data_IF_585542378667
#
_entry.id   IF_585542378667
#
_cell.length_a   1.000
_cell.length_b   1.000
_cell.length_c   1.000
_cell.angle_alpha   90.00
_cell.angle_beta   90.00
_cell.angle_gamma   90.00
#
_symmetry.space_group_name_H-M   'P 1'
#
loop_
_entity.id
_entity.type
_entity.pdbx_description
1 polymer ?
#
# COMPACT_ATOMS: atom_id res chain seq x y z
N UNK A 1 0.59 -4.50 -12.40
CA UNK A 1 -0.88 -4.94 -11.76
C UNK A 1 -2.36 -4.15 -11.74
N UNK A 2 -1.74 -3.01 -13.01
CA UNK A 2 -3.00 -2.47 -12.74
C UNK A 2 -4.54 -3.04 -13.11
N UNK A 3 -4.28 -4.03 -14.26
CA UNK A 3 -5.60 -5.15 -14.11
C UNK A 3 -6.20 -5.47 -13.04
N UNK A 4 -5.73 -6.03 -11.76
CA UNK A 4 -6.06 -6.59 -10.78
C UNK A 4 -6.44 -5.46 -10.03
N UNK A 5 -6.20 -4.31 -9.61
CA UNK A 5 -6.91 -2.44 -9.27
C UNK A 5 -8.09 -2.34 -9.77
N UNK A 6 -8.08 -2.81 -11.14
CA UNK A 6 -9.49 -2.72 -11.72
C UNK A 6 -10.76 -3.42 -11.17
N UNK A 7 -10.17 -4.72 -10.96
CA UNK A 7 -11.34 -5.81 -10.77
C UNK A 7 -11.70 -5.77 -9.37
N UNK A 8 -10.90 -4.91 -8.45
CA UNK A 8 -11.09 -4.98 -6.84
C UNK A 8 -11.73 -3.43 -6.99
N UNK A 9 -11.39 -2.50 -7.73
CA UNK A 9 -12.34 -1.48 -7.91
C UNK A 9 -13.78 -1.88 -8.65
N UNK A 10 -14.18 -2.53 -9.15
CA UNK A 10 -15.47 -3.01 -9.37
C UNK A 10 -16.54 -4.02 -8.89
N UNK A 11 -15.64 -4.52 -7.67
CA UNK A 11 -16.17 -4.62 -6.55
C UNK A 11 -17.26 -3.66 -5.18
N UNK A 12 -18.17 -3.29 -6.54
CA UNK A 12 -18.92 -2.01 -5.16
C UNK A 12 -19.47 -2.26 -4.37
N UNK A 13 -19.84 -3.94 -3.95
CA UNK A 13 -20.14 -3.98 -2.40
C UNK A 13 -19.07 -4.23 -1.23
N UNK A 14 -17.85 -4.09 -2.00
CA UNK A 14 -16.77 -3.81 -0.66
C UNK A 14 -16.56 -2.10 -0.64
N UNK A 15 -16.37 -1.70 0.06
CA UNK A 15 -16.31 -0.01 0.36
C UNK A 15 -14.91 0.23 0.52
N UNK A 16 -14.20 -0.94 1.13
CA UNK A 16 -12.59 -0.60 1.33
C UNK A 16 -12.02 -0.65 -0.71
N UNK A 17 -12.53 -1.59 -1.32
CA UNK A 17 -11.88 -1.52 -2.75
C UNK A 17 -12.21 -0.69 -3.52
N UNK A 18 -13.63 -0.13 -3.66
CA UNK A 18 -14.33 0.59 -4.55
C UNK A 18 -14.00 1.92 -4.38
N UNK A 19 -12.92 2.32 -4.98
CA UNK A 19 -11.89 3.41 -5.12
C UNK A 19 -11.37 3.89 -6.57
N UNK A 20 -11.49 4.67 -6.66
CA UNK A 20 -10.57 5.07 -8.25
C UNK A 20 -9.27 5.12 -8.17
N UNK A 21 -8.80 5.29 -6.65
CA UNK A 21 -7.48 5.27 -6.40
C UNK A 21 -7.05 3.74 -6.61
N UNK A 22 -7.58 2.93 -6.12
CA UNK A 22 -7.03 1.23 -6.31
C UNK A 22 -6.20 0.91 -7.32
N UNK A 23 -6.50 0.93 -8.85
CA UNK A 23 -5.64 0.79 -10.10
C UNK A 23 -4.32 1.76 -9.87
N UNK A 24 -4.53 2.88 -9.41
CA UNK A 24 -3.19 3.56 -9.00
C UNK A 24 -2.43 3.28 -7.84
N UNK A 25 -2.59 2.88 -7.07
CA UNK A 25 -1.93 2.41 -6.03
C UNK A 25 -1.26 0.81 -6.13
N UNK A 26 -1.86 0.26 -7.06
CA UNK A 26 -1.24 -1.11 -7.74
C UNK A 26 -0.12 -0.59 -8.68
N UNK A 27 -0.95 0.09 -9.43
CA UNK A 27 0.18 0.54 -10.36
C UNK A 27 1.76 0.85 -9.45
N UNK A 28 1.84 2.08 -9.11
CA UNK A 28 2.65 2.93 -8.27
C UNK A 28 3.71 1.35 -7.22
N UNK A 29 2.75 0.85 -6.32
CA UNK A 29 3.16 -0.33 -5.46
C UNK A 29 4.02 -1.59 -6.40
N UNK A 30 3.68 -1.66 -7.41
CA UNK A 30 4.57 -2.66 -8.37
C UNK A 30 5.63 -1.83 -8.62
N UNK A 31 5.74 -0.87 -9.27
CA UNK A 31 6.90 0.14 -9.43
C UNK A 31 8.11 -0.27 -7.96
N UNK A 32 7.73 0.26 -7.06
CA UNK A 32 8.14 0.38 -6.24
C UNK A 32 8.96 -0.88 -5.92
N UNK A 33 8.05 -1.93 -5.48
CA UNK A 33 8.13 -3.66 -5.27
C UNK A 33 9.45 -3.98 -6.23
N UNK A 34 9.13 -3.74 -7.43
CA UNK A 34 10.05 -4.01 -8.40
C UNK A 34 11.58 -3.02 -8.43
N UNK A 35 11.58 -2.23 -8.03
CA UNK A 35 12.52 -1.53 -8.10
C UNK A 35 13.43 -1.78 -6.80
N UNK A 36 13.04 -2.55 -5.29
CA UNK A 36 13.52 -2.80 -4.51
C UNK A 36 13.63 -4.11 -4.48
N UNK A 37 13.00 -5.19 -4.80
CA UNK A 37 13.70 -6.16 -5.58
C UNK A 37 14.59 -6.30 -6.48
N UNK A 38 14.91 -5.62 -7.35
CA UNK A 38 15.94 -5.42 -8.77
C UNK A 38 17.00 -4.81 -7.72
N UNK A 39 17.00 -3.56 -6.81
CA UNK A 39 17.95 -3.36 -6.26
C UNK A 39 18.61 -4.51 -5.31
N UNK A 40 17.63 -5.27 -4.66
CA UNK A 40 18.03 -6.42 -3.29
C UNK A 40 19.08 -7.49 -4.54
N UNK A 41 18.46 -7.93 -5.81
CA UNK A 41 19.25 -9.06 -6.24
C UNK A 41 20.36 -8.54 -6.56
N UNK A 42 20.22 -7.68 -7.63
CA UNK A 42 21.45 -6.86 -8.08
C UNK A 42 22.94 -6.72 -7.13
N UNK A 43 22.65 -6.12 -5.76
CA UNK A 43 23.40 -5.82 -4.80
C UNK A 43 23.82 -6.82 -4.36
N UNK A 44 22.99 -7.80 -3.74
CA UNK A 44 23.82 -9.57 -3.58
C UNK A 44 24.70 -10.11 -4.64
N UNK A 45 24.20 -9.99 -6.01
CA UNK A 45 25.10 -10.92 -6.98
C UNK A 45 26.03 -10.22 -7.55
N UNK A 46 26.43 -8.31 -7.03
CA UNK A 46 27.47 -7.97 -7.81
C UNK A 46 27.19 -7.10 -8.84
N UNK A 47 25.85 -7.63 -9.61
CA UNK A 47 25.41 -7.14 -10.72
C UNK A 47 25.29 -5.47 -10.70
N UNK A 48 25.95 -5.01 -11.99
CA UNK A 48 25.79 -3.36 -12.86
C UNK A 48 24.40 -3.37 -12.78
N UNK A 49 24.28 -1.98 -12.40
CA UNK A 49 23.09 -1.81 -12.81
C UNK A 49 23.07 -0.19 -13.16
N UNK A 50 22.07 0.89 -13.45
CA UNK A 50 21.70 2.31 -13.20
C UNK A 50 21.27 2.21 -11.67
N UNK A 51 22.22 3.05 -10.76
CA UNK A 51 21.79 2.96 -9.34
C UNK A 51 21.06 4.12 -9.24
N UNK A 52 21.47 5.12 -10.20
CA UNK A 52 20.41 6.44 -10.11
C UNK A 52 19.14 6.29 -10.31
N UNK A 53 18.84 5.54 -11.81
CA UNK A 53 17.67 5.91 -12.03
C UNK A 53 16.50 5.19 -10.72
N UNK A 54 16.84 4.12 -10.51
CA UNK A 54 16.24 2.85 -9.32
C UNK A 54 16.33 3.67 -8.67
N UNK A 55 17.38 4.37 -7.43
CA UNK A 55 17.25 5.53 -6.60
C UNK A 55 16.07 6.74 -6.82
N UNK A 56 16.27 7.41 -7.60
CA UNK A 56 15.19 8.23 -7.79
C UNK A 56 13.52 7.59 -8.21
N UNK A 57 13.25 6.53 -8.50
CA UNK A 57 12.03 5.94 -8.17
C UNK A 57 11.63 5.23 -7.10
N UNK A 58 12.59 4.98 -6.00
CA UNK A 58 12.39 4.67 -5.14
C UNK A 58 12.16 5.82 -4.40
N UNK A 59 12.69 7.04 -4.35
CA UNK A 59 12.55 8.37 -3.61
C UNK A 59 11.39 9.22 -4.10
N UNK A 60 11.14 8.58 -4.69
CA UNK A 60 9.52 9.25 -5.40
C UNK A 60 8.59 8.60 -5.17
N UNK A 61 8.82 7.42 -5.77
CA UNK A 61 7.92 6.03 -5.66
C UNK A 61 6.93 6.14 -3.97
N UNK A 62 8.08 5.56 -3.51
CA UNK A 62 7.89 5.58 -1.77
C UNK A 62 7.20 7.20 -1.05
N UNK A 63 7.17 7.97 -1.45
CA UNK A 63 6.45 8.93 -0.54
C UNK A 63 5.21 8.98 -1.36
N UNK A 64 4.99 9.30 -3.01
CA UNK A 64 3.88 8.59 -3.79
C UNK A 64 2.96 7.44 -3.21
N UNK A 65 3.36 6.57 -3.04
CA UNK A 65 2.60 5.59 -2.49
C UNK A 65 2.08 5.92 -0.86
N UNK A 66 3.15 6.66 0.07
CA UNK A 66 1.98 7.06 1.07
C UNK A 66 1.31 7.75 0.96
N UNK A 67 1.43 8.68 0.29
CA UNK A 67 0.33 9.90 -0.33
C UNK A 67 -0.99 9.15 -0.60
N UNK A 68 -0.73 8.18 -1.55
CA UNK A 68 -1.67 7.15 -1.95
C UNK A 68 -2.61 6.68 -0.97
N UNK A 69 -1.92 6.27 0.03
CA UNK A 69 -2.46 5.04 1.18
C UNK A 69 -3.23 5.65 2.30
N UNK A 70 -2.53 7.51 2.52
CA UNK A 70 -3.15 8.29 3.07
C UNK A 70 -4.54 8.71 2.64
N UNK A 71 -4.62 8.92 1.32
CA UNK A 71 -5.52 9.67 0.67
C UNK A 71 -6.69 8.44 0.55
N UNK A 72 -6.43 6.98 0.40
CA UNK A 72 -7.26 5.93 0.53
C UNK A 72 -7.72 5.69 1.86
N UNK A 73 -6.92 6.10 2.76
CA UNK A 73 -7.78 6.33 4.41
C UNK A 73 -8.74 6.87 4.67
N UNK A 74 -8.40 8.43 4.14
CA UNK A 74 -9.20 9.71 4.12
C UNK A 74 -10.28 9.53 2.65
N UNK A 75 -10.57 9.08 1.87
CA UNK A 75 -11.65 8.21 1.13
C UNK A 75 -12.21 7.68 1.97
N UNK A 76 -12.07 6.85 2.51
CA UNK A 76 -12.80 5.69 3.57
C UNK A 76 -13.37 6.58 4.38
N UNK A 77 -12.92 7.63 5.26
CA UNK A 77 -13.57 8.30 6.07
C UNK A 77 -14.90 9.02 5.63
N UNK A 78 -15.01 9.66 4.62
CA UNK A 78 -16.22 10.14 4.00
C UNK A 78 -17.12 9.25 2.93
N UNK A 79 -16.69 7.88 2.96
CA UNK A 79 -17.60 6.91 2.27
C UNK A 79 -18.50 6.03 3.10
N UNK A 80 -19.20 5.05 2.51
CA UNK A 80 -20.38 4.71 3.60
C UNK A 80 -19.44 4.42 5.01
N UNK A 81 -21.04 3.95 5.96
CA UNK A 81 -20.48 2.92 7.09
C UNK A 81 -19.66 1.57 7.21
N UNK A 82 -19.95 1.10 6.11
CA UNK A 82 -18.99 0.26 6.04
C UNK A 82 -17.53 0.02 5.58
N UNK A 83 -17.53 1.38 4.69
CA UNK A 83 -15.88 2.39 4.60
C UNK A 83 -15.15 3.05 5.90
N UNK A 84 -16.37 3.40 6.86
CA UNK A 84 -15.52 3.57 8.28
C UNK A 84 -15.44 2.72 8.76
N UNK A 85 -15.95 1.50 8.87
CA UNK A 85 -15.54 0.46 9.60
C UNK A 85 -14.33 -0.49 9.34
N UNK A 86 -14.04 -0.49 8.06
CA UNK A 86 -13.04 -0.52 7.49
C UNK A 86 -12.07 -0.36 7.43
N UNK A 87 -11.95 1.36 7.78
CA UNK A 87 -10.92 2.27 8.01
C UNK A 87 -10.86 2.49 9.89
N UNK A 88 -11.47 1.69 10.59
CA UNK A 88 -11.47 1.51 11.98
C UNK A 88 -10.62 0.39 12.40
N UNK A 89 -11.48 -1.05 11.43
CA UNK A 89 -10.47 -2.04 11.23
C UNK A 89 -8.92 -1.98 11.34
N UNK A 90 -8.68 -0.66 9.67
CA UNK A 90 -7.17 -0.87 9.36
C UNK A 90 -6.33 0.18 10.67
N UNK A 91 -6.99 1.21 10.98
CA UNK A 91 -6.37 2.32 11.95
C UNK A 91 -6.27 1.85 13.15
N UNK A 92 -7.25 1.40 14.07
CA UNK A 92 -7.51 1.04 15.73
C UNK A 92 -7.67 -0.68 15.94
N UNK A 93 -8.18 -1.07 14.91
CA UNK A 93 -8.84 -2.45 15.16
C UNK A 93 -7.62 -3.46 15.09
N UNK A 94 -8.03 -4.88 14.87
CA UNK A 94 -7.15 -6.26 15.08
C UNK A 94 -6.17 -5.92 13.73
N UNK A 95 -6.21 -5.16 12.68
CA UNK A 95 -5.39 -5.16 11.75
C UNK A 95 -4.65 -3.81 12.00
N UNK A 96 -4.93 -2.86 13.08
CA UNK A 96 -3.98 -1.84 12.68
C UNK A 96 -2.40 -2.09 13.29
N UNK A 97 -2.22 -3.41 13.99
CA UNK A 97 -0.29 -3.26 13.65
C UNK A 97 0.18 -3.96 12.60
N UNK A 98 -1.02 -4.32 12.21
CA UNK A 98 0.18 -5.10 10.60
C UNK A 98 -0.27 -3.93 9.46
N UNK A 99 -1.14 -2.85 9.17
CA UNK A 99 -1.04 -2.43 8.39
C UNK A 99 -0.46 -0.96 8.65
N UNK A 100 -0.69 -0.29 9.83
CA UNK A 100 0.11 0.76 10.27
C UNK A 100 1.43 0.29 10.66
N UNK A 101 1.81 -0.51 11.36
CA UNK A 101 3.18 -0.82 12.02
C UNK A 101 3.82 -1.07 10.71
N UNK A 102 3.21 -2.60 10.47
CA UNK A 102 3.85 -3.42 9.19
C UNK A 102 3.94 -2.83 7.95
N UNK A 103 3.00 -2.66 7.55
CA UNK A 103 2.89 -2.19 6.09
C UNK A 103 3.56 -0.51 5.72
N UNK A 104 2.74 0.30 6.44
CA UNK A 104 2.96 1.91 6.69
C UNK A 104 4.59 2.22 7.25
N UNK A 105 4.47 2.03 8.27
CA UNK A 105 6.14 1.96 9.31
C UNK A 105 7.19 1.20 8.57
N UNK A 106 7.23 0.12 8.71
CA UNK A 106 8.15 -1.16 8.04
C UNK A 106 8.14 -1.03 6.88
N UNK A 107 7.14 -0.96 6.18
CA UNK A 107 7.22 -1.28 4.77
C UNK A 107 7.65 0.12 3.50
N UNK A 108 7.32 1.48 4.18
CA UNK A 108 7.43 2.76 3.71
C UNK A 108 8.64 3.72 4.46
N UNK A 109 7.83 3.84 5.38
CA UNK A 109 8.77 5.04 5.89
C UNK A 109 9.93 4.73 6.71
N UNK A 110 10.41 3.32 7.38
CA UNK A 110 11.93 3.07 7.45
C UNK A 110 12.71 3.17 6.30
N UNK A 111 12.28 2.47 5.29
CA UNK A 111 13.00 2.05 3.84
C UNK A 111 12.98 3.64 3.08
N UNK A 112 12.31 4.62 3.45
CA UNK A 112 12.36 5.88 2.91
C UNK A 112 13.93 6.18 3.71
N UNK A 113 13.92 6.09 4.95
CA UNK A 113 14.95 7.10 5.98
C UNK A 113 16.04 6.29 5.16
N UNK A 114 16.20 4.99 5.42
CA UNK A 114 17.60 4.53 4.93
C UNK A 114 18.01 4.26 3.45
N UNK A 115 16.63 4.74 2.40
CA UNK A 115 17.34 5.22 1.14
C UNK A 115 17.80 6.44 0.83
N UNK A 116 17.28 7.41 1.96
CA UNK A 116 17.72 8.84 1.79
C UNK A 116 18.79 9.34 2.37
N UNK A 117 19.40 8.40 4.03
CA UNK A 117 20.63 8.54 4.49
C UNK A 117 21.80 7.86 3.82
N UNK A 118 21.19 6.99 3.21
CA UNK A 118 22.30 5.84 2.07
C UNK A 118 22.78 6.99 1.22
N UNK A 119 22.30 8.78 0.95
CA UNK A 119 22.50 9.40 -0.31
C UNK A 119 23.81 10.25 0.19
N UNK A 120 24.42 10.40 1.44
CA UNK A 120 25.82 11.21 1.78
C UNK A 120 26.48 10.23 2.30
N UNK A 121 26.77 8.49 2.88
CA UNK A 121 27.64 7.75 3.29
C UNK A 121 28.07 6.30 2.60
N UNK A 122 29.23 6.55 2.10
CA UNK A 122 29.68 5.93 1.08
C UNK A 122 30.29 4.48 1.29
N UNK A 123 29.97 3.92 2.35
CA UNK A 123 30.20 2.59 2.87
C UNK A 123 29.37 1.90 3.58
N UNK A 124 27.66 2.22 3.96
CA UNK A 124 26.92 1.36 4.51
C UNK A 124 25.98 1.38 3.08
N UNK A 125 25.71 1.48 1.70
CA UNK A 125 24.87 1.87 0.77
C UNK A 125 24.04 0.82 0.74
N UNK A 126 24.71 -0.59 0.31
CA UNK A 126 25.00 -1.75 -0.09
C UNK A 126 23.82 -2.91 0.89
N UNK A 127 23.80 -2.92 2.10
CA UNK A 127 23.52 -3.73 3.15
C UNK A 127 22.29 -2.62 3.39
N UNK A 128 22.06 -1.34 3.61
CA UNK A 128 20.98 -0.29 3.70
C UNK A 128 19.75 -0.95 2.44
N UNK A 129 20.48 -1.12 1.48
CA UNK A 129 19.58 -1.00 0.13
C UNK A 129 18.83 -1.83 0.08
N UNK A 130 19.99 -3.61 0.76
CA UNK A 130 19.30 -4.84 0.86
C UNK A 130 18.33 -4.77 2.23
N UNK A 131 18.40 -4.45 2.60
CA UNK A 131 17.56 -4.16 4.52
C UNK A 131 16.06 -3.41 3.86
N UNK A 132 16.04 -2.27 2.89
CA UNK A 132 15.14 -1.52 2.44
C UNK A 132 14.14 -2.44 1.49
N UNK A 133 15.00 -3.12 0.30
CA UNK A 133 14.06 -3.81 -0.40
C UNK A 133 13.12 -5.61 0.25
N UNK A 134 14.14 -5.85 1.54
CA UNK A 134 13.06 -6.89 2.00
C UNK A 134 12.10 -6.26 2.87
N UNK A 135 12.31 -5.22 3.72
CA UNK A 135 11.09 -4.34 4.49
C UNK A 135 10.36 -4.29 3.26
N UNK A 136 10.39 -3.45 2.26
CA UNK A 136 9.46 -3.11 1.30
C UNK A 136 8.55 -4.31 0.91
N UNK A 137 8.78 -5.41 0.25
CA UNK A 137 8.42 -6.41 0.29
C UNK A 137 7.88 -7.12 1.26
N UNK A 138 8.09 -7.30 2.48
CA UNK A 138 7.21 -7.45 3.30
C UNK A 138 6.29 -6.51 3.70
N UNK A 139 6.22 -5.51 4.26
CA UNK A 139 5.58 -4.47 4.39
C UNK A 139 3.99 -4.45 3.17
N UNK A 140 4.77 -4.71 1.81
CA UNK A 140 3.79 -4.53 0.80
C UNK A 140 3.17 -6.11 1.00
N UNK A 141 3.46 -6.93 1.09
CA UNK A 141 2.97 -8.19 1.54
C UNK A 141 2.01 -7.85 2.25
N UNK A 142 1.87 -7.50 3.70
CA UNK A 142 1.23 -6.67 4.62
C UNK A 142 0.13 -6.18 4.46
N UNK A 143 0.48 -5.37 3.54
CA UNK A 143 -0.61 -3.78 2.83
C UNK A 143 -1.60 -4.95 2.05
N UNK A 144 -1.19 -5.71 1.37
CA UNK A 144 -2.49 -6.47 0.52
C UNK A 144 -3.22 -7.41 1.22
N UNK A 145 -2.41 -8.24 1.93
CA UNK A 145 -2.77 -9.34 3.21
C UNK A 145 -4.04 -7.90 3.92
N UNK A 146 -3.61 -7.23 4.60
CA UNK A 146 -4.59 -5.91 5.29
C UNK A 146 -5.52 -5.30 4.61
N UNK A 147 -5.36 -5.27 3.78
CA UNK A 147 -6.57 -4.72 2.46
C UNK A 147 -7.53 -6.23 1.92
N UNK A 148 -7.01 -7.34 1.90
CA UNK A 148 -7.96 -8.32 1.48
C UNK A 148 -8.57 -8.54 3.31
N UNK A 149 -8.04 -8.68 4.25
CA UNK A 149 -8.92 -9.05 5.91
C UNK A 149 -9.78 -7.81 6.13
N UNK A 150 -9.54 -6.50 5.55
CA UNK A 150 -10.44 -5.42 5.68
C UNK A 150 -11.73 -4.97 5.05
N UNK A 151 -12.11 -6.20 3.90
CA UNK A 151 -13.16 -6.37 3.31
C UNK A 151 -14.20 -6.76 3.74
N UNK A 152 -15.07 -5.34 4.36
CA UNK A 152 -16.37 -5.44 4.70
C UNK A 152 -17.62 -5.16 4.06
N UNK A 153 -18.51 -5.73 3.80
CA UNK A 153 -19.30 -5.70 2.84
C UNK A 153 -20.73 -4.98 3.15
N UNK A 154 -20.58 -3.83 2.28
CA UNK A 154 -21.98 -2.72 2.24
C UNK A 154 -23.13 -3.60 1.98
N UNK A 155 -23.98 -3.73 2.98
CA UNK A 155 -25.19 -4.36 2.79
C UNK A 155 -26.29 -3.45 1.77
N UNK A 156 -27.35 -4.09 0.73
CA UNK A 156 -27.98 -3.65 -0.28
C UNK A 156 -29.26 -3.02 0.42
N UNK A 157 -29.75 -3.41 1.68
CA UNK A 157 -30.79 -2.69 2.44
C UNK A 157 -29.68 -1.53 3.33
N UNK A 158 -30.36 -0.54 3.27
CA UNK A 158 -30.06 0.35 4.62
C UNK A 158 -31.33 -0.20 5.54
N UNK A 159 -30.76 -0.01 6.86
CA UNK A 159 -31.90 -0.54 7.63
C UNK A 159 -32.85 0.58 8.14
N UNK A 160 -33.38 1.25 7.40
CA UNK A 160 -33.91 2.38 7.40
C UNK A 160 -35.06 2.73 6.57
N UNK A 161 -34.58 2.14 4.89
CA UNK A 161 -35.79 2.28 4.12
C UNK A 161 -36.52 0.67 4.15
N UNK A 162 -37.61 0.78 4.93
CA UNK A 162 -39.28 0.24 4.75
C UNK A 162 -39.27 0.14 3.53
N UNK A 163 -39.26 -1.26 2.78
CA UNK A 163 -39.43 -1.34 1.43
C UNK A 163 -41.15 -1.57 1.90
N UNK A 164 -41.46 -0.70 1.67
CA UNK A 164 -43.11 -0.31 1.16
C UNK A 164 -42.72 -0.51 -0.27
N UNK A 165 -43.02 -1.12 -0.72
CA UNK A 165 -43.89 -1.93 -2.32
C UNK A 165 -44.91 -2.54 -2.16
N UNK A 166 -46.42 -1.52 -2.13
CA UNK A 166 -47.71 -2.03 -2.45
C UNK A 166 -47.54 -3.23 -3.61
N UNK A 167 -48.20 -4.26 -2.45
CA UNK A 167 -48.99 -5.47 -3.46
C UNK A 167 -50.34 -5.16 -3.06
#
# INVERSE_FOLDING_TARGET
MVYVGFVMAQGRRISLWHSPLMPVIFLVYSVVVGCALATGIFVIFGIAYDTELVRVLLLIGIPVMMFLVLAQLAFLGTSTEAGRISLRMLTRGRLAAGYIGGAFILGLVIPLILTAAAYGTSGGEAVASVISAVLIVIGGYLFFSSLLKAAVYTPAVEPGRSVLVNI
#
